data_IF_645294970666
#
_entry.id   IF_645294970666
#
_cell.length_a   1.000
_cell.length_b   1.000
_cell.length_c   1.000
_cell.angle_alpha   90.00
_cell.angle_beta   90.00
_cell.angle_gamma   90.00
#
_symmetry.space_group_name_H-M   'P 1'
#
loop_
_entity.id
_entity.type
_entity.pdbx_description
1 polymer ?
#
# COMPACT_ATOMS: atom_id res chain seq x y z
N UNK A 1 -11.75 -0.60 -7.28
CA UNK A 1 -10.93 0.03 -8.27
C UNK A 1 -11.11 0.74 -9.23
N UNK A 2 -12.38 1.89 -9.14
CA UNK A 2 -12.91 3.42 -9.23
C UNK A 2 -12.40 4.06 -8.31
N UNK A 3 -12.17 3.80 -7.66
CA UNK A 3 -11.09 5.11 -6.13
C UNK A 3 -9.81 5.24 -6.87
N UNK A 4 -8.77 4.08 -7.28
CA UNK A 4 -7.48 4.32 -7.75
C UNK A 4 -7.90 4.97 -9.12
N UNK A 5 -8.87 4.58 -9.93
CA UNK A 5 -8.51 5.38 -10.92
C UNK A 5 -9.05 7.09 -10.87
N UNK A 6 -9.80 7.31 -9.76
CA UNK A 6 -10.26 8.82 -9.67
C UNK A 6 -8.93 9.41 -9.22
N UNK A 7 -8.15 8.75 -7.78
CA UNK A 7 -6.94 8.94 -7.79
C UNK A 7 -5.61 9.73 -8.57
N UNK A 8 -5.78 8.91 -9.56
CA UNK A 8 -4.46 8.81 -10.56
C UNK A 8 -4.99 10.03 -11.83
N UNK A 9 -6.24 10.07 -12.14
CA UNK A 9 -6.81 11.19 -13.00
C UNK A 9 -6.66 12.61 -11.77
N UNK A 10 -7.15 12.91 -10.95
CA UNK A 10 -6.63 14.26 -9.92
C UNK A 10 -4.87 14.28 -10.12
N UNK A 11 -4.70 13.26 -9.75
CA UNK A 11 -2.78 13.62 -9.58
C UNK A 11 -2.54 14.16 -11.46
N UNK A 12 -2.87 13.46 -12.01
CA UNK A 12 -2.61 13.70 -13.62
C UNK A 12 -3.11 15.32 -13.85
N UNK A 13 -3.70 15.28 -13.53
CA UNK A 13 -4.99 17.00 -14.07
C UNK A 13 -4.11 17.92 -13.56
N UNK A 14 -3.64 17.78 -12.06
CA UNK A 14 -3.10 18.64 -11.10
C UNK A 14 -1.05 19.05 -11.55
N UNK A 15 -1.13 17.27 -11.86
CA UNK A 15 0.60 17.44 -12.63
C UNK A 15 0.85 18.14 -13.99
N UNK A 16 -0.23 18.11 -14.77
CA UNK A 16 -0.40 19.10 -16.04
C UNK A 16 -0.91 20.37 -15.92
N UNK A 17 -1.22 20.63 -14.75
CA UNK A 17 -1.47 22.13 -14.51
C UNK A 17 -0.06 22.68 -14.21
N UNK A 18 0.70 22.18 -13.47
CA UNK A 18 2.03 22.41 -12.95
C UNK A 18 3.09 22.56 -14.05
N UNK A 19 2.63 21.85 -14.85
CA UNK A 19 3.82 21.61 -16.52
C UNK A 19 3.61 22.63 -17.81
N UNK A 20 1.99 22.80 -17.44
CA UNK A 20 1.85 23.78 -18.71
C UNK A 20 1.06 24.16 -18.62
N UNK A 21 1.28 25.76 -19.34
CA UNK A 21 1.25 26.83 -19.78
C UNK A 21 -0.35 27.47 -20.63
N UNK A 22 -0.98 25.99 -21.17
CA UNK A 22 -2.33 26.01 -21.65
C UNK A 22 -3.34 25.46 -20.54
N UNK A 23 -3.79 26.84 -20.60
CA UNK A 23 -4.80 27.07 -18.98
C UNK A 23 -6.40 26.15 -20.10
N UNK A 24 -6.43 26.62 -21.15
CA UNK A 24 -7.69 25.62 -21.90
C UNK A 24 -7.70 23.79 -21.92
N UNK A 25 -6.58 24.00 -22.49
CA UNK A 25 -6.39 22.10 -22.56
C UNK A 25 -6.50 21.96 -20.91
N UNK A 26 -5.77 22.51 -20.08
CA UNK A 26 -6.03 22.11 -18.41
C UNK A 26 -7.46 22.43 -17.83
N UNK A 27 -7.91 22.61 -18.42
CA UNK A 27 -9.66 22.85 -18.18
C UNK A 27 -10.34 21.72 -18.90
N UNK A 28 -10.09 21.62 -19.53
CA UNK A 28 -10.74 20.34 -20.72
C UNK A 28 -10.16 19.22 -20.08
N UNK A 29 -9.54 18.94 -19.79
CA UNK A 29 -8.52 17.54 -19.27
C UNK A 29 -9.26 17.82 -17.72
N UNK A 30 -9.42 18.47 -16.84
CA UNK A 30 -10.40 18.59 -15.62
C UNK A 30 -11.47 18.43 -15.63
N UNK A 31 -12.28 18.71 -17.04
CA UNK A 31 -13.85 18.44 -16.74
C UNK A 31 -13.57 17.13 -17.42
N UNK A 32 -12.97 16.55 -18.32
CA UNK A 32 -13.18 15.47 -19.11
C UNK A 32 -12.56 14.42 -17.84
N UNK A 33 -12.08 14.66 -16.76
CA UNK A 33 -11.36 13.78 -15.80
C UNK A 33 -12.84 14.00 -14.84
N UNK A 34 -13.41 15.06 -14.16
CA UNK A 34 -15.07 14.79 -13.42
C UNK A 34 -16.21 14.12 -14.04
N UNK A 35 -15.76 14.02 -15.90
CA UNK A 35 -17.45 13.31 -15.87
C UNK A 35 -16.72 12.12 -16.40
N UNK A 36 -15.52 11.63 -16.74
CA UNK A 36 -15.76 9.99 -16.07
C UNK A 36 -15.35 9.84 -14.76
N UNK A 37 -15.62 10.40 -13.89
CA UNK A 37 -15.18 10.02 -12.11
C UNK A 37 -17.20 10.21 -12.04
N UNK A 38 -18.05 11.17 -12.41
CA UNK A 38 -19.25 10.98 -12.06
C UNK A 38 -20.08 10.21 -13.12
N UNK A 39 -19.58 9.65 -14.29
CA UNK A 39 -20.47 8.47 -14.99
C UNK A 39 -19.96 7.21 -14.46
N UNK A 40 -18.47 7.08 -13.41
CA UNK A 40 -18.55 5.43 -12.48
C UNK A 40 -19.49 5.95 -11.21
N UNK A 41 -19.77 7.27 -10.91
CA UNK A 41 -20.96 6.91 -9.99
C UNK A 41 -22.26 6.59 -10.50
N UNK A 42 -22.65 7.15 -11.30
CA UNK A 42 -24.02 7.09 -11.69
C UNK A 42 -23.91 5.76 -12.16
N UNK A 43 -23.22 5.03 -13.01
CA UNK A 43 -23.20 4.02 -13.54
C UNK A 43 -23.40 2.65 -12.19
N UNK A 44 -22.26 3.09 -11.19
CA UNK A 44 -22.28 2.14 -9.98
C UNK A 44 -23.35 2.26 -9.21
N UNK A 45 -24.28 3.32 -9.14
CA UNK A 45 -25.75 3.65 -8.26
C UNK A 45 -27.11 2.89 -9.48
N UNK A 46 -26.87 2.06 -10.20
CA UNK A 46 -27.68 1.70 -11.43
C UNK A 46 -28.00 0.92 -10.76
N UNK A 47 -29.86 0.42 -10.80
CA UNK A 47 -30.30 -1.05 -11.09
C UNK A 47 -29.70 -1.79 -11.81
N UNK A 48 -28.82 -1.59 -12.80
CA UNK A 48 -28.03 -2.31 -13.91
C UNK A 48 -27.40 -3.01 -13.64
N UNK A 49 -26.09 -2.57 -12.39
CA UNK A 49 -25.11 -3.49 -11.66
C UNK A 49 -25.70 -4.01 -11.11
N UNK A 50 -24.48 -5.40 -11.62
CA UNK A 50 -24.48 -6.46 -10.43
C UNK A 50 -24.34 -6.66 -9.30
N UNK A 51 -23.30 -5.50 -8.54
CA UNK A 51 -23.15 -4.93 -7.80
C UNK A 51 -22.60 -3.58 -7.23
N UNK A 52 -23.87 -2.96 -7.02
CA UNK A 52 -23.56 -1.66 -6.15
C UNK A 52 -22.53 -1.29 -5.93
N UNK A 53 -21.80 -0.30 -6.31
CA UNK A 53 -20.75 0.99 -5.41
C UNK A 53 -20.95 0.61 -4.01
N UNK A 54 -20.19 0.61 -3.57
CA UNK A 54 -20.10 0.87 -1.69
C UNK A 54 -20.24 2.28 -1.64
N UNK A 55 -20.71 2.44 -0.54
CA UNK A 55 -20.60 3.86 -0.09
C UNK A 55 -19.25 5.06 0.31
N UNK A 56 -18.21 4.29 0.66
CA UNK A 56 -17.17 4.63 0.94
C UNK A 56 -16.19 5.04 -0.51
N UNK A 57 -15.87 3.92 -1.79
CA UNK A 57 -16.38 4.29 -3.25
C UNK A 57 -16.79 5.44 -3.71
N UNK A 58 -18.05 6.09 -3.20
CA UNK A 58 -18.44 7.05 -4.00
C UNK A 58 -17.78 8.61 -3.44
N UNK A 59 -17.76 8.12 -1.96
CA UNK A 59 -17.42 9.79 -1.42
C UNK A 59 -15.49 9.42 -1.57
N UNK A 60 -15.24 8.63 -1.41
CA UNK A 60 -13.46 9.09 -2.42
C UNK A 60 -13.33 9.54 -3.77
N UNK A 61 -14.34 9.35 -4.34
CA UNK A 61 -14.49 9.56 -5.73
C UNK A 61 -14.79 10.80 -5.96
N UNK A 62 -15.92 11.22 -4.97
CA UNK A 62 -16.60 12.51 -5.08
C UNK A 62 -15.65 14.00 -4.36
N UNK A 63 -14.64 13.15 -3.36
CA UNK A 63 -13.70 13.74 -2.78
C UNK A 63 -12.60 13.83 -4.42
N UNK A 64 -12.10 13.18 -4.81
CA UNK A 64 -11.49 13.52 -5.82
C UNK A 64 -11.94 15.16 -6.54
N UNK A 65 -13.38 14.64 -7.02
CA UNK A 65 -14.10 15.84 -8.16
C UNK A 65 -13.71 17.14 -7.36
N UNK A 66 -14.34 17.08 -5.98
CA UNK A 66 -14.02 18.60 -5.21
C UNK A 66 -12.91 18.80 -5.19
N UNK A 67 -11.51 18.07 -5.21
CA UNK A 67 -10.37 18.61 -5.54
C UNK A 67 -10.07 18.83 -6.52
N UNK A 68 -10.42 18.52 -8.16
CA UNK A 68 -10.37 18.80 -9.25
C UNK A 68 -10.99 20.49 -9.35
N UNK A 69 -12.16 20.40 -8.47
CA UNK A 69 -12.95 22.01 -8.76
C UNK A 69 -12.61 23.34 -7.98
N UNK A 70 -11.44 22.89 -6.73
CA UNK A 70 -10.91 23.90 -6.24
C UNK A 70 -9.52 24.24 -5.92
N UNK A 71 -8.60 23.35 -6.30
CA UNK A 71 -7.29 22.99 -6.55
C UNK A 71 -6.79 24.19 -7.37
N UNK A 72 -7.38 25.24 -8.13
CA UNK A 72 -6.92 26.42 -8.95
C UNK A 72 -7.15 27.37 -7.42
N UNK A 73 -8.17 27.55 -6.62
CA UNK A 73 -8.11 28.30 -5.66
C UNK A 73 -7.32 27.92 -4.82
N UNK A 74 -7.25 27.08 -4.13
CA UNK A 74 -6.62 26.32 -3.18
C UNK A 74 -5.54 25.21 -3.64
N UNK A 75 -4.46 26.26 -4.16
CA UNK A 75 -2.86 25.34 -4.29
C UNK A 75 -2.68 24.54 -3.02
N UNK A 76 -2.55 24.39 -1.89
CA UNK A 76 -2.73 23.46 -0.63
C UNK A 76 -2.98 21.69 -1.13
N UNK A 77 -4.36 21.87 -1.63
CA UNK A 77 -5.00 20.56 -2.26
C UNK A 77 -3.84 19.98 -2.90
N UNK A 78 -3.44 20.46 -4.31
CA UNK A 78 -1.80 20.12 -5.34
C UNK A 78 -1.06 19.57 -4.43
N UNK A 79 -0.30 20.27 -3.42
CA UNK A 79 0.72 19.63 -2.70
C UNK A 79 0.35 18.43 -1.60
N UNK A 80 -1.22 18.53 -1.20
CA UNK A 80 -1.23 17.06 -0.38
C UNK A 80 -0.76 16.09 -1.78
N UNK A 81 -1.80 16.06 -2.77
CA UNK A 81 -1.79 14.97 -3.84
C UNK A 81 -0.53 14.57 -4.48
N UNK A 82 0.33 15.80 -4.85
CA UNK A 82 1.35 15.17 -5.59
C UNK A 82 2.10 15.15 -4.39
N UNK A 83 2.77 16.01 -3.75
CA UNK A 83 4.07 15.47 -2.66
C UNK A 83 3.89 14.90 -1.38
N UNK A 84 2.60 15.02 -0.67
CA UNK A 84 2.34 14.78 0.50
C UNK A 84 2.36 13.17 0.77
N UNK A 85 1.18 12.50 -0.61
CA UNK A 85 1.16 11.28 -0.60
C UNK A 85 2.15 10.51 -1.03
N UNK A 86 3.38 10.75 -1.34
CA UNK A 86 4.36 10.84 -2.29
C UNK A 86 5.18 10.47 -0.84
N UNK A 87 5.60 11.65 0.33
CA UNK A 87 6.50 11.70 1.29
C UNK A 87 5.80 10.64 2.66
N UNK A 88 4.78 10.65 2.42
CA UNK A 88 4.02 9.41 3.72
C UNK A 88 4.26 7.88 2.62
N UNK A 89 3.93 7.96 1.46
CA UNK A 89 3.99 6.60 0.96
C UNK A 89 5.84 6.33 1.41
N UNK A 90 7.17 7.11 0.80
CA UNK A 90 8.25 6.32 0.83
C UNK A 90 8.74 6.47 2.59
N UNK A 91 7.95 7.44 3.87
CA UNK A 91 7.86 6.70 5.04
C UNK A 91 7.73 5.51 5.41
N UNK A 92 6.86 4.80 4.93
CA UNK A 92 5.68 3.84 5.07
C UNK A 92 6.65 2.82 4.53
N UNK A 93 7.70 2.80 3.12
CA UNK A 93 8.51 1.35 2.67
C UNK A 93 9.40 2.16 3.18
N UNK A 94 10.29 3.10 4.03
CA UNK A 94 11.30 2.78 5.01
C UNK A 94 11.48 2.35 6.24
N UNK A 95 9.79 2.45 7.11
CA UNK A 95 9.55 1.59 8.42
C UNK A 95 9.49 0.40 7.75
N UNK A 96 8.77 0.01 6.35
CA UNK A 96 8.83 -1.88 6.38
C UNK A 96 10.18 -2.70 6.11
N UNK A 97 10.93 -1.64 5.13
CA UNK A 97 12.03 -2.08 5.04
C UNK A 97 12.92 -2.41 6.26
N UNK A 98 12.72 -1.40 7.50
CA UNK A 98 13.68 -1.63 8.24
C UNK A 98 13.12 -2.81 9.41
N UNK A 99 11.72 -2.87 9.58
CA UNK A 99 10.93 -3.77 10.11
C UNK A 99 11.35 -5.25 9.74
N UNK A 100 11.63 -5.14 8.26
CA UNK A 100 12.01 -6.64 7.34
C UNK A 100 13.72 -6.70 7.61
N UNK A 101 14.60 -5.93 7.95
CA UNK A 101 15.66 -6.35 8.14
C UNK A 101 15.95 -6.18 9.31
N UNK A 102 15.43 -6.05 10.55
CA UNK A 102 15.35 -6.37 12.00
C UNK A 102 14.83 -7.83 12.16
N UNK A 103 13.80 -8.41 11.70
CA UNK A 103 13.55 -9.81 11.64
C UNK A 103 14.71 -10.79 10.69
N UNK A 104 14.58 -9.92 9.49
CA UNK A 104 16.05 -11.09 9.35
C UNK A 104 17.54 -11.40 10.12
N UNK A 105 17.96 -9.98 11.00
CA UNK A 105 18.56 -10.12 11.92
C UNK A 105 18.29 -11.41 13.19
N UNK A 106 17.31 -10.85 13.15
CA UNK A 106 16.66 -11.75 14.65
C UNK A 106 16.95 -13.34 13.95
N UNK A 107 16.26 -13.75 12.88
CA UNK A 107 16.33 -15.23 12.07
C UNK A 107 18.07 -15.49 11.65
N UNK A 108 18.96 -14.74 11.35
CA UNK A 108 20.21 -15.01 11.16
C UNK A 108 21.02 -14.84 12.49
N UNK A 109 20.66 -14.41 13.81
CA UNK A 109 21.11 -14.91 14.93
C UNK A 109 20.59 -16.10 16.38
N UNK A 110 19.63 -15.94 15.21
CA UNK A 110 19.13 -17.65 15.84
C UNK A 110 19.87 -18.79 14.85
N UNK A 111 20.12 -18.56 14.02
CA UNK A 111 20.61 -19.69 13.00
C UNK A 111 22.18 -19.57 13.24
N UNK A 112 22.64 -18.88 13.98
CA UNK A 112 24.01 -18.97 14.08
C UNK A 112 24.19 -19.71 15.06
N UNK A 113 24.14 -21.23 14.86
CA UNK A 113 24.69 -21.99 15.90
C UNK A 113 25.92 -21.97 16.03
N UNK A 114 26.70 -22.03 17.14
CA UNK A 114 28.21 -22.16 17.34
C UNK A 114 28.83 -23.52 16.99
N UNK A 115 30.10 -23.48 16.27
CA UNK A 115 30.70 -24.83 16.08
C UNK A 115 30.44 -25.70 17.21
N UNK A 116 30.86 -25.42 18.28
CA UNK A 116 31.03 -26.15 19.78
C UNK A 116 30.22 -26.33 20.54
N UNK A 117 29.20 -26.36 19.98
CA UNK A 117 27.77 -26.66 20.55
C UNK A 117 27.54 -28.22 20.21
N UNK A 118 27.85 -29.12 21.13
CA UNK A 118 27.92 -30.32 21.46
C UNK A 118 26.25 -31.36 20.57
N UNK A 119 26.67 -31.96 19.39
CA UNK A 119 25.53 -32.60 18.57
C UNK A 119 25.44 -34.06 19.22
N UNK A 120 24.32 -33.92 19.76
CA UNK A 120 24.02 -35.12 21.00
C UNK A 120 23.32 -36.47 19.76
N UNK A 121 24.72 -37.12 19.51
CA UNK A 121 24.46 -37.94 19.30
C UNK A 121 23.78 -38.91 20.23
N UNK A 122 22.67 -39.48 20.00
CA UNK A 122 21.87 -40.71 20.85
C UNK A 122 22.22 -42.08 20.72
N UNK A 123 23.69 -42.56 19.50
CA UNK A 123 23.81 -43.26 19.80
C UNK A 123 25.37 -43.46 20.34
N UNK A 124 26.16 -42.17 20.90
CA UNK A 124 27.16 -41.90 21.68
C UNK A 124 26.60 -41.49 23.14
N UNK A 125 25.31 -41.60 23.75
CA UNK A 125 24.85 -41.35 25.27
C UNK A 125 25.46 -42.62 25.86
N UNK A 126 25.74 -42.68 27.01
CA UNK A 126 26.12 -43.34 27.51
C UNK A 126 25.43 -43.94 28.50
N UNK A 127 25.23 -45.64 27.58
CA UNK A 127 23.91 -46.60 28.44
C UNK A 127 24.68 -46.41 30.11
N UNK A 128 24.13 -46.43 30.79
CA UNK A 128 24.80 -46.51 32.49
C UNK A 128 24.43 -47.97 32.42
N UNK A 129 26.73 -48.65 32.20
CA UNK A 129 26.79 -49.46 32.77
C UNK A 129 26.48 -49.70 34.33
N UNK A 130 25.40 -50.24 34.71
CA UNK A 130 25.21 -50.33 35.97
C UNK A 130 23.57 -50.91 36.36
N UNK A 131 23.17 -51.99 35.46
CA UNK A 131 22.81 -53.23 36.51
C UNK A 131 22.15 -53.99 35.65
N UNK A 132 22.58 -54.77 35.21
CA UNK A 132 22.58 -56.55 35.19
C UNK A 132 21.62 -57.35 36.04
N UNK A 133 20.47 -57.12 35.66
CA UNK A 133 19.89 -58.50 35.88
C UNK A 133 18.56 -58.85 35.14
N UNK A 134 19.04 -59.69 34.27
CA UNK A 134 17.82 -60.40 33.46
C UNK A 134 16.63 -60.84 34.39
N UNK A 135 15.29 -60.64 34.24
CA UNK A 135 14.57 -62.33 33.60
C UNK A 135 12.98 -61.46 32.89
N UNK A 136 12.49 -62.32 31.91
CA UNK A 136 11.13 -62.54 31.90
C UNK A 136 11.26 -60.84 30.11
#
# INVERSE_FOLDING_TARGET
>A
LATVLSATLTKLVMRHAQISKDTARTNALRGEAMLIMISIIRVGQSQFVKAPIDEDSVDRIMSGVRSLSEFTQHKQIETVYLDDTRKAFRAMVQAEEKKRAAKEAVEKAKTAIHVDDVVQIRQLSKKNAGSGVDEI
#
